data_IF_952441638308
#
_entry.id   IF_952441638308
#
_cell.length_a   1.000
_cell.length_b   1.000
_cell.length_c   1.000
_cell.angle_alpha   90.00
_cell.angle_beta   90.00
_cell.angle_gamma   90.00
#
_symmetry.space_group_name_H-M   'P 1'
#
loop_
_entity.id
_entity.type
_entity.pdbx_description
1 polymer ?
#
# COMPACT_ATOMS: atom_id res chain seq x y z
N UNK A 1 15.63 24.20 1.50
CA UNK A 1 14.08 23.70 2.26
C UNK A 1 14.63 22.83 3.51
N UNK A 2 14.38 23.71 4.47
CA UNK A 2 14.15 23.02 5.97
C UNK A 2 12.70 22.75 6.36
N UNK A 3 13.10 21.37 6.87
CA UNK A 3 12.07 20.54 6.93
C UNK A 3 10.22 20.97 7.61
N UNK A 4 10.26 22.29 7.76
CA UNK A 4 9.54 23.04 8.36
C UNK A 4 8.75 23.64 7.33
N UNK A 5 9.72 24.42 6.39
CA UNK A 5 8.66 24.65 5.30
C UNK A 5 8.58 23.83 4.68
N UNK A 6 8.74 22.79 4.14
CA UNK A 6 8.57 21.92 3.23
C UNK A 6 7.18 21.37 4.02
N UNK A 7 7.05 20.86 5.00
CA UNK A 7 5.21 20.57 5.42
C UNK A 7 4.72 21.30 5.32
N UNK A 8 4.57 22.58 5.73
CA UNK A 8 3.99 24.05 5.61
C UNK A 8 3.45 23.91 4.17
N UNK A 9 4.34 23.79 3.01
CA UNK A 9 3.97 24.35 1.43
C UNK A 9 3.77 23.32 0.88
N UNK A 10 4.27 21.99 1.21
CA UNK A 10 3.96 20.61 0.20
C UNK A 10 2.64 19.79 1.19
N UNK A 11 3.06 19.79 2.36
CA UNK A 11 1.39 19.38 3.16
C UNK A 11 0.16 19.71 3.00
N UNK A 12 -0.34 20.82 2.00
CA UNK A 12 -1.41 21.21 1.59
C UNK A 12 -1.64 21.04 0.56
N UNK A 13 -0.78 20.16 -0.56
CA UNK A 13 -0.56 19.74 -1.66
C UNK A 13 -0.50 18.38 -2.15
N UNK A 14 -0.58 17.63 -0.91
CA UNK A 14 -0.18 16.56 -0.91
C UNK A 14 -1.00 15.75 -1.90
N UNK A 15 -2.08 15.85 -1.69
CA UNK A 15 -2.89 15.06 -2.20
C UNK A 15 -3.14 15.08 -4.13
N UNK A 16 -3.38 16.52 -4.37
CA UNK A 16 -2.64 16.65 -6.01
C UNK A 16 -1.40 16.11 -6.22
N UNK A 17 0.00 16.47 -5.75
CA UNK A 17 1.04 15.85 -5.90
C UNK A 17 0.60 14.40 -5.93
N UNK A 18 0.29 13.68 -5.29
CA UNK A 18 0.41 12.37 -5.51
C UNK A 18 -0.43 11.97 -6.67
N UNK A 19 -1.82 12.90 -7.13
CA UNK A 19 -2.23 12.33 -7.82
C UNK A 19 -1.93 12.77 -9.40
N UNK A 20 -0.63 13.46 -8.98
CA UNK A 20 -0.15 14.04 -10.68
C UNK A 20 1.13 13.25 -10.77
N UNK A 21 1.48 12.75 -9.35
CA UNK A 21 2.95 11.66 -9.29
C UNK A 21 2.54 10.53 -10.07
N UNK A 22 0.93 10.01 -10.06
CA UNK A 22 0.12 9.04 -10.62
C UNK A 22 0.14 8.70 -11.90
N UNK A 23 0.07 10.01 -12.69
CA UNK A 23 0.16 10.52 -14.13
C UNK A 23 1.34 11.01 -14.99
N UNK A 24 2.55 10.83 -14.05
CA UNK A 24 3.72 11.34 -14.43
C UNK A 24 5.17 10.47 -13.86
N UNK A 25 5.67 10.04 -14.03
CA UNK A 25 7.12 9.06 -13.86
C UNK A 25 8.29 10.31 -13.82
N UNK A 26 8.09 11.34 -13.98
CA UNK A 26 9.15 12.44 -13.98
C UNK A 26 8.85 13.06 -12.48
N UNK A 27 7.52 13.33 -11.72
CA UNK A 27 7.18 13.78 -10.52
C UNK A 27 7.29 12.33 -9.77
N UNK A 28 6.99 10.88 -10.45
CA UNK A 28 7.53 10.07 -9.41
C UNK A 28 9.05 10.21 -8.85
N UNK A 29 9.68 10.29 -10.19
CA UNK A 29 11.33 10.23 -10.03
C UNK A 29 11.48 11.48 -8.96
N UNK A 30 10.73 12.49 -8.71
CA UNK A 30 11.23 13.68 -8.00
C UNK A 30 10.84 13.25 -6.39
N UNK A 31 10.15 12.77 -6.34
CA UNK A 31 9.46 12.17 -5.07
C UNK A 31 10.19 11.10 -4.51
N UNK A 32 11.36 10.24 -5.28
CA UNK A 32 12.53 9.67 -5.15
C UNK A 32 13.18 10.22 -4.68
N UNK A 33 14.42 11.46 -5.34
CA UNK A 33 14.93 12.28 -5.07
C UNK A 33 14.87 12.69 -3.60
N UNK A 34 13.62 13.47 -3.29
CA UNK A 34 12.72 14.55 -2.08
C UNK A 34 13.24 12.67 -0.51
N UNK A 35 12.66 11.51 -1.15
CA UNK A 35 12.96 10.32 0.24
C UNK A 35 14.34 10.57 -0.06
N UNK A 36 15.28 10.56 -0.96
CA UNK A 36 16.50 9.87 -1.13
C UNK A 36 17.75 11.88 -0.52
N UNK A 37 16.69 12.69 -0.01
CA UNK A 37 17.24 14.03 0.48
C UNK A 37 17.35 13.84 2.12
N UNK A 38 18.29 13.81 3.07
CA UNK A 38 17.98 13.49 4.48
C UNK A 38 17.40 14.86 5.59
N UNK A 39 17.49 15.89 4.10
CA UNK A 39 17.36 17.24 4.96
C UNK A 39 15.39 17.11 5.02
N UNK A 40 14.78 16.49 4.22
CA UNK A 40 13.47 16.86 3.81
C UNK A 40 12.90 15.01 3.94
N UNK A 41 13.61 13.88 3.81
CA UNK A 41 13.05 12.83 3.82
C UNK A 41 12.31 12.24 4.70
N UNK A 42 12.25 12.41 6.43
CA UNK A 42 11.19 12.10 7.02
C UNK A 42 10.45 12.91 7.26
N UNK A 43 10.33 14.42 6.78
CA UNK A 43 8.87 15.07 6.63
C UNK A 43 8.26 14.59 5.43
N UNK A 44 8.63 14.14 4.26
CA UNK A 44 8.19 14.03 3.29
C UNK A 44 7.90 12.52 3.11
N UNK A 45 8.15 11.71 3.95
CA UNK A 45 7.57 9.97 4.14
C UNK A 45 6.39 10.28 5.44
N UNK A 46 6.88 11.07 6.58
CA UNK A 46 5.63 11.27 7.21
C UNK A 46 4.27 11.68 6.25
N UNK A 47 4.59 12.83 5.25
CA UNK A 47 3.25 13.25 4.64
C UNK A 47 3.04 11.87 3.60
N UNK A 48 3.65 11.38 3.14
CA UNK A 48 3.64 10.08 2.54
C UNK A 48 2.37 9.06 3.29
N UNK A 49 2.83 8.49 4.20
CA UNK A 49 2.46 7.64 5.15
C UNK A 49 0.91 8.44 5.79
N UNK A 50 0.58 9.21 6.31
CA UNK A 50 -0.23 9.73 6.44
C UNK A 50 -1.61 9.99 5.41
N UNK A 51 -1.10 10.61 4.19
CA UNK A 51 -1.74 10.31 2.92
C UNK A 51 -2.27 8.84 2.63
N UNK A 52 -1.22 7.69 2.47
CA UNK A 52 -0.91 6.48 2.37
C UNK A 52 -2.09 5.78 3.04
N UNK A 53 -1.97 5.59 4.61
CA UNK A 53 -2.49 4.96 5.32
C UNK A 53 -4.11 4.60 5.53
N UNK A 54 -4.85 6.08 5.32
CA UNK A 54 -6.13 5.91 4.94
C UNK A 54 -6.90 5.18 3.96
N UNK A 55 -5.91 5.40 2.70
CA UNK A 55 -6.48 4.40 1.26
C UNK A 55 -5.51 3.23 1.08
N UNK A 56 -4.93 2.26 2.28
CA UNK A 56 -4.31 0.69 2.44
C UNK A 56 -5.14 0.13 1.22
N UNK A 57 -6.64 0.22 1.68
CA UNK A 57 -7.86 -0.57 1.13
C UNK A 57 -7.74 -0.74 -0.44
N UNK A 58 -7.39 0.60 -0.70
CA UNK A 58 -7.82 1.03 -2.10
C UNK A 58 -6.75 0.24 -3.05
N UNK A 59 -5.47 -0.35 -2.44
CA UNK A 59 -4.03 -1.19 -2.92
C UNK A 59 -4.73 -2.53 -3.74
N UNK A 60 -5.91 -2.96 -2.89
CA UNK A 60 -6.47 -4.63 -3.63
C UNK A 60 -6.64 -4.15 -5.49
N UNK A 61 -7.19 -2.93 -5.94
CA UNK A 61 -7.49 -2.95 -7.29
C UNK A 61 -8.73 -2.70 -7.10
N UNK A 62 -9.71 -3.30 -6.36
CA UNK A 62 -10.89 -3.58 -6.51
C UNK A 62 -12.02 -2.33 -6.24
N UNK A 63 -12.95 -1.99 -7.14
CA UNK A 63 -14.16 -1.48 -6.60
C UNK A 63 -14.46 -1.11 -5.53
N UNK A 64 -14.58 0.18 -4.92
CA UNK A 64 -15.61 -0.22 -3.74
C UNK A 64 -16.99 -0.36 -3.94
N UNK A 65 -17.22 -1.33 -4.10
CA UNK A 65 -18.82 -2.22 -4.50
C UNK A 65 -18.91 -3.09 -4.57
N UNK A 66 -18.17 -4.07 -3.72
CA UNK A 66 -18.83 -5.60 -3.09
C UNK A 66 -18.76 -5.73 -2.04
N UNK A 67 -19.68 -5.47 -1.27
CA UNK A 67 -20.35 -5.44 0.21
C UNK A 67 -21.39 -5.89 0.04
N UNK A 68 -22.53 -7.14 0.22
CA UNK A 68 -23.37 -7.49 0.33
C UNK A 68 -24.06 -7.33 -0.33
N UNK A 69 -25.45 -8.13 -1.20
CA UNK A 69 -26.94 -8.48 -1.03
C UNK A 69 -26.76 -10.22 -1.28
N UNK A 70 -27.88 -10.91 -0.56
CA UNK A 70 -27.97 -11.86 -0.01
C UNK A 70 -28.51 -12.22 -1.84
N UNK A 71 -28.79 -13.70 -2.00
CA UNK A 71 -29.94 -14.88 -2.81
C UNK A 71 -31.41 -14.19 -2.68
N UNK A 72 -31.58 -13.64 -4.03
CA UNK A 72 -33.08 -14.10 -4.62
C UNK A 72 -32.80 -14.72 -6.48
N UNK A 73 -32.83 -16.01 -6.70
CA UNK A 73 -33.61 -16.23 -7.84
C UNK A 73 -34.82 -15.41 -8.68
N UNK A 74 -34.21 -15.15 -10.07
CA UNK A 74 -35.69 -15.11 -10.80
C UNK A 74 -35.00 -14.57 -12.19
N UNK A 75 -35.82 -15.02 -13.09
CA UNK A 75 -35.55 -15.08 -14.69
C UNK A 75 -35.94 -14.09 -15.63
N UNK A 76 -35.93 -13.46 -17.11
CA UNK A 76 -36.23 -12.99 -18.27
C UNK A 76 -36.06 -11.51 -18.43
N UNK A 77 -35.63 -10.96 -19.24
CA UNK A 77 -35.48 -11.57 -20.72
C UNK A 77 -35.58 -10.05 -21.97
N UNK A 78 -34.03 -9.93 -22.51
CA UNK A 78 -33.85 -8.82 -23.56
C UNK A 78 -35.08 -7.36 -23.81
N UNK A 79 -33.81 -6.52 -24.61
CA UNK A 79 -34.17 -5.84 -25.47
C UNK A 79 -34.21 -4.06 -25.19
N UNK A 80 -33.03 -3.44 -26.00
CA UNK A 80 -33.09 -2.29 -26.78
C UNK A 80 -33.53 -0.81 -25.73
N UNK A 81 -31.85 -0.20 -25.91
CA UNK A 81 -32.02 1.23 -26.11
C UNK A 81 -30.88 1.88 -26.34
N UNK A 82 -30.69 2.95 -26.93
CA UNK A 82 -28.85 3.50 -27.40
C UNK A 82 -29.45 5.15 -26.98
N UNK A 83 -28.40 5.35 -26.04
CA UNK A 83 -27.89 6.85 -26.16
C UNK A 83 -26.80 7.10 -24.86
N UNK A 84 -25.80 7.64 -25.82
CA UNK A 84 -24.92 8.73 -25.61
C UNK A 84 -24.62 9.10 -24.27
N UNK A 85 -22.98 9.57 -24.36
CA UNK A 85 -22.27 10.16 -23.13
C UNK A 85 -22.22 9.46 -22.41
N UNK A 86 -20.91 8.97 -21.98
CA UNK A 86 -19.87 8.97 -20.89
C UNK A 86 -18.47 8.92 -21.31
N UNK A 87 -18.07 10.05 -20.80
CA UNK A 87 -16.85 10.08 -21.17
C UNK A 87 -15.81 9.02 -20.74
N UNK A 88 -14.59 8.40 -21.39
CA UNK A 88 -13.77 7.04 -21.13
C UNK A 88 -13.00 7.43 -19.85
N UNK A 89 -13.57 7.46 -18.58
CA UNK A 89 -12.84 8.21 -17.15
C UNK A 89 -11.56 6.91 -17.04
N UNK A 90 -10.39 7.10 -17.03
CA UNK A 90 -9.09 5.92 -16.91
C UNK A 90 -9.15 5.86 -15.40
N UNK A 91 -9.37 4.32 -16.07
CA UNK A 91 -8.63 3.18 -15.07
C UNK A 91 -8.63 3.39 -13.69
N UNK A 92 -9.33 2.68 -12.81
CA UNK A 92 -9.03 2.10 -11.34
C UNK A 92 -7.55 1.60 -11.38
N UNK A 93 -7.17 0.45 -12.16
CA UNK A 93 -5.99 -0.38 -11.58
C UNK A 93 -5.00 0.74 -11.64
N UNK A 94 -4.62 1.88 -12.94
CA UNK A 94 -3.57 2.90 -12.10
C UNK A 94 -3.45 3.17 -10.86
N UNK A 95 -4.27 3.61 -9.98
CA UNK A 95 -4.27 4.27 -8.58
C UNK A 95 -3.43 3.29 -8.07
N UNK A 96 -4.33 1.94 -7.83
CA UNK A 96 -3.49 1.26 -6.85
C UNK A 96 -1.74 0.92 -7.01
N UNK A 97 -1.48 0.04 -8.23
CA UNK A 97 -0.53 0.05 -8.49
C UNK A 97 0.69 1.16 -8.43
N UNK A 98 -0.37 3.27 -8.03
CA UNK A 98 0.96 3.71 -8.07
C UNK A 98 0.86 3.85 -6.17
N UNK A 99 -0.37 3.69 -5.63
CA UNK A 99 -0.44 3.39 -4.40
C UNK A 99 1.13 2.67 -3.88
N UNK A 100 0.90 1.09 -3.91
CA UNK A 100 1.76 0.35 -4.28
C UNK A 100 3.28 1.09 -4.03
N UNK A 101 3.41 1.66 -5.39
CA UNK A 101 4.53 2.18 -5.51
C UNK A 101 5.17 3.15 -4.83
N UNK A 102 4.56 4.14 -4.47
CA UNK A 102 5.11 4.71 -3.24
C UNK A 102 5.25 4.13 -1.70
N UNK A 103 3.98 3.35 -1.47
CA UNK A 103 4.45 2.58 -0.24
C UNK A 103 5.94 2.00 -0.43
N UNK A 104 6.00 1.39 -1.46
CA UNK A 104 7.83 0.79 -1.97
C UNK A 104 8.77 1.92 -1.29
N UNK A 105 8.41 3.18 -2.16
CA UNK A 105 9.49 4.14 -2.14
C UNK A 105 9.73 4.74 -0.72
N UNK A 106 8.43 4.44 -0.19
CA UNK A 106 8.64 5.47 1.53
C UNK A 106 9.12 4.48 2.29
N UNK A 107 9.01 2.67 2.04
CA UNK A 107 9.93 2.01 2.83
C UNK A 107 11.09 1.57 2.68
N UNK A 108 11.69 2.09 1.37
CA UNK A 108 13.08 1.69 1.05
C UNK A 108 13.51 3.26 1.69
N UNK A 109 13.18 4.51 1.44
CA UNK A 109 13.60 5.47 2.18
C UNK A 109 14.25 5.47 3.83
N UNK A 110 13.55 4.06 4.44
CA UNK A 110 13.57 3.88 5.77
C UNK A 110 15.23 3.22 5.70
N UNK A 111 15.18 2.59 4.49
CA UNK A 111 17.06 1.67 4.34
C UNK A 111 18.16 2.78 4.66
N UNK A 112 17.57 4.27 3.56
CA UNK A 112 18.49 5.35 3.44
C UNK A 112 18.68 5.67 4.82
N UNK A 113 17.38 6.30 4.99
CA UNK A 113 18.24 7.01 6.66
C UNK A 113 17.09 6.75 7.94
N UNK A 114 17.89 6.33 9.08
CA UNK A 114 17.36 5.96 10.04
C UNK A 114 16.33 6.80 10.94
N UNK A 115 16.03 8.37 10.69
CA UNK A 115 15.38 9.21 10.48
C UNK A 115 13.90 8.62 10.41
N UNK A 116 14.06 7.71 9.01
CA UNK A 116 12.55 7.39 8.80
C UNK A 116 11.64 6.28 9.50
N UNK A 117 12.69 6.11 10.37
CA UNK A 117 11.66 4.73 11.04
C UNK A 117 10.95 5.16 12.04
N UNK A 118 11.89 6.50 12.85
CA UNK A 118 11.01 7.19 13.34
C UNK A 118 9.21 7.33 13.44
N UNK A 119 9.40 7.61 12.16
CA UNK A 119 7.90 8.33 11.28
C UNK A 119 7.53 6.79 11.33
N UNK A 120 8.14 5.93 10.50
CA UNK A 120 6.96 4.50 10.27
C UNK A 120 6.61 3.78 11.13
N UNK A 121 7.49 3.88 12.28
CA UNK A 121 7.40 3.17 13.68
C UNK A 121 5.79 3.27 14.27
N UNK A 122 5.20 4.47 14.09
CA UNK A 122 3.98 4.67 14.92
C UNK A 122 2.63 3.64 13.95
N UNK A 123 2.94 3.86 12.96
CA UNK A 123 1.87 3.18 12.15
C UNK A 123 2.49 1.47 11.43
N UNK A 124 3.81 0.74 11.78
CA UNK A 124 4.07 -0.14 11.58
C UNK A 124 2.87 -1.49 11.55
N UNK A 125 2.34 -1.29 12.76
CA UNK A 125 1.32 -1.99 13.17
C UNK A 125 0.31 -2.48 12.90
N UNK A 126 -0.69 -0.64 12.23
CA UNK A 126 -1.46 -0.29 11.64
C UNK A 126 -1.63 -1.15 10.22
N UNK A 127 -0.31 -0.57 9.33
CA UNK A 127 0.15 -1.20 7.96
C UNK A 127 0.19 -2.80 8.29
N UNK A 128 0.16 -3.60 9.04
CA UNK A 128 0.41 -5.07 8.57
C UNK A 128 -1.10 -5.52 8.94
N UNK A 129 -1.69 -5.45 10.27
CA UNK A 129 -2.98 -5.45 10.56
C UNK A 129 -3.89 -5.15 9.11
N UNK A 130 -3.70 -4.20 8.46
CA UNK A 130 -4.62 -3.69 7.61
C UNK A 130 -4.22 -4.50 5.98
N UNK A 131 -2.97 -4.82 5.98
CA UNK A 131 -2.66 -5.70 4.80
C UNK A 131 -3.18 -6.94 5.32
N UNK A 132 -2.87 -7.73 6.44
CA UNK A 132 -3.54 -9.20 7.11
C UNK A 132 -5.25 -9.24 7.11
N UNK A 133 -5.69 -7.92 7.33
CA UNK A 133 -7.11 -7.65 6.89
C UNK A 133 -7.63 -8.11 5.57
N UNK A 134 -7.50 -7.09 5.20
CA UNK A 134 -7.42 -7.38 3.70
C UNK A 134 -6.61 -8.25 2.60
N UNK A 135 -6.04 -9.04 2.56
CA UNK A 135 -5.80 -10.11 1.82
C UNK A 135 -6.56 -11.46 2.62
N UNK A 136 -7.60 -11.15 3.78
CA UNK A 136 -8.57 -12.07 3.71
C UNK A 136 -9.86 -11.79 3.31
N UNK A 137 -10.01 -10.67 2.84
CA UNK A 137 -11.43 -10.10 2.67
C UNK A 137 -11.62 -9.70 1.24
N UNK A 138 -10.54 -9.77 0.59
CA UNK A 138 -10.35 -9.06 -0.82
C UNK A 138 -10.24 -10.21 -2.14
N UNK A 139 -10.90 -10.38 -3.04
CA UNK A 139 -10.74 -11.06 -4.14
C UNK A 139 -9.33 -10.83 -4.67
N UNK A 140 -8.60 -9.80 -4.67
CA UNK A 140 -7.11 -9.88 -5.42
C UNK A 140 -6.35 -9.74 -4.19
N UNK A 141 -5.60 -10.41 -3.69
CA UNK A 141 -4.74 -9.64 -1.99
C UNK A 141 -3.41 -9.84 -2.55
N UNK A 142 -2.99 -10.28 -3.85
CA UNK A 142 -2.09 -9.91 -4.29
C UNK A 142 -0.94 -8.75 -4.08
N UNK A 143 -1.21 -7.83 -3.97
CA UNK A 143 -0.56 -6.10 -3.91
C UNK A 143 -0.26 -6.18 -2.23
N UNK A 144 -1.25 -6.61 -1.57
CA UNK A 144 -1.08 -6.91 -0.31
C UNK A 144 0.05 -7.81 -0.07
N UNK A 145 0.05 -8.72 -0.12
CA UNK A 145 1.78 -9.49 -0.10
C UNK A 145 2.65 -8.86 -0.79
N UNK A 146 2.95 -8.35 -1.81
CA UNK A 146 3.56 -7.69 -1.85
C UNK A 146 4.35 -6.09 -1.21
N UNK A 147 3.07 -5.63 -0.59
CA UNK A 147 3.08 -4.52 0.09
C UNK A 147 4.06 -5.24 1.75
N UNK A 148 3.42 -6.23 2.11
CA UNK A 148 3.68 -6.57 2.99
C UNK A 148 5.47 -7.38 3.27
N UNK A 149 5.96 -8.27 1.93
CA UNK A 149 7.21 -8.21 1.47
C UNK A 149 8.01 -7.39 1.00
N UNK A 150 7.69 -5.71 1.08
CA UNK A 150 8.78 -4.84 0.98
C UNK A 150 8.73 -4.40 2.14
N UNK A 151 8.05 -4.28 3.43
CA UNK A 151 7.83 -3.69 4.43
C UNK A 151 8.72 -4.53 5.20
N UNK A 152 8.62 -5.94 5.41
CA UNK A 152 9.48 -6.64 5.63
C UNK A 152 11.19 -6.64 4.88
N UNK A 153 11.08 -6.58 4.17
CA UNK A 153 12.31 -6.09 3.49
C UNK A 153 12.71 -5.08 3.83
N UNK A 154 12.39 -4.39 4.49
CA UNK A 154 13.01 -2.90 4.28
C UNK A 154 13.55 -2.95 6.00
N UNK A 155 12.86 -3.86 6.52
CA UNK A 155 12.82 -3.46 8.11
C UNK A 155 14.03 -4.72 8.40
N UNK A 156 13.81 -5.81 8.08
CA UNK A 156 15.32 -6.72 8.19
C UNK A 156 16.49 -6.33 7.80
N UNK A 157 16.85 -5.53 7.31
CA UNK A 157 18.09 -5.45 6.59
C UNK A 157 19.04 -4.89 8.00
N UNK A 158 18.56 -5.03 9.37
CA UNK A 158 19.53 -5.37 10.08
C UNK A 158 19.99 -3.52 11.32
N UNK A 159 19.19 -2.71 10.46
CA UNK A 159 19.39 -1.50 10.75
C UNK A 159 18.52 -0.79 12.28
N UNK A 160 17.50 -1.41 12.29
CA UNK A 160 15.98 -0.47 12.41
C UNK A 160 15.52 -1.80 13.76
N UNK A 161 16.30 -1.71 14.58
CA UNK A 161 16.50 -2.48 16.04
C UNK A 161 14.97 -2.47 16.91
N UNK A 162 14.11 -1.38 17.16
CA UNK A 162 12.78 -0.70 17.22
C UNK A 162 11.80 -1.31 16.12
N UNK A 163 11.59 -1.12 15.47
CA UNK A 163 11.04 -1.60 14.43
C UNK A 163 10.75 -2.91 14.31
N UNK A 164 12.08 -3.25 14.12
CA UNK A 164 11.89 -5.12 14.40
C UNK A 164 11.41 -5.38 15.61
N UNK A 165 11.57 -5.33 16.97
CA UNK A 165 11.30 -6.14 18.17
C UNK A 165 9.39 -5.82 17.97
N UNK A 166 9.06 -4.32 17.52
CA UNK A 166 7.70 -4.86 17.14
C UNK A 166 6.68 -5.54 16.08
N UNK A 167 7.84 -5.72 15.07
CA UNK A 167 7.01 -6.75 14.09
C UNK A 167 7.41 -8.22 14.70
N UNK A 168 8.78 -8.31 15.44
CA UNK A 168 8.48 -9.98 16.22
C UNK A 168 7.66 -10.04 16.93
N UNK A 169 7.00 -9.00 17.74
CA UNK A 169 6.00 -9.45 18.53
C UNK A 169 4.52 -9.40 17.74
N UNK A 170 4.58 -9.29 16.34
CA UNK A 170 3.01 -9.54 15.94
C UNK A 170 3.23 -10.82 14.84
N UNK A 171 4.83 -11.43 15.11
CA UNK A 171 5.18 -12.56 13.81
C UNK A 171 4.47 -13.67 14.17
N UNK A 172 3.83 -14.13 14.79
CA UNK A 172 2.97 -15.10 15.47
C UNK A 172 1.53 -15.41 14.63
N UNK A 173 1.06 -13.91 15.02
CA UNK A 173 -0.65 -14.17 13.99
C UNK A 173 -0.06 -13.47 12.71
N UNK A 174 1.01 -12.95 12.25
CA UNK A 174 1.08 -12.89 10.87
C UNK A 174 1.63 -14.37 10.28
N UNK A 175 2.40 -15.13 11.22
CA UNK A 175 2.24 -16.41 10.21
C UNK A 175 1.48 -17.18 10.47
N UNK A 176 0.43 -17.25 11.56
CA UNK A 176 -0.84 -17.53 11.22
C UNK A 176 -1.80 -17.39 10.17
N UNK A 177 -2.15 -16.53 10.39
CA UNK A 177 -2.66 -15.29 9.24
C UNK A 177 -2.59 -16.47 7.64
N UNK A 178 -1.06 -16.00 7.46
CA UNK A 178 -0.41 -16.66 6.01
C UNK A 178 -0.42 -17.73 6.17
N UNK A 179 -0.46 -19.02 6.71
CA UNK A 179 -0.60 -20.04 7.05
C UNK A 179 -2.05 -20.76 6.75
N UNK A 180 -3.22 -20.03 7.08
CA UNK A 180 -4.43 -19.75 6.75
C UNK A 180 -4.53 -19.45 5.26
N UNK A 181 -4.15 -18.77 4.97
CA UNK A 181 -3.83 -18.14 3.35
C UNK A 181 -3.46 -19.05 2.53
N UNK A 182 -2.28 -19.61 2.75
CA UNK A 182 -1.64 -20.32 1.99
C UNK A 182 -2.74 -21.55 1.96
N UNK A 183 -3.11 -21.98 2.85
CA UNK A 183 -4.40 -23.27 2.52
C UNK A 183 -5.53 -23.33 2.01
N UNK A 184 -5.82 -22.34 1.48
CA UNK A 184 -7.17 -22.16 0.80
C UNK A 184 -7.12 -22.30 -0.69
N UNK A 185 -6.15 -21.85 -0.92
CA UNK A 185 -5.73 -22.73 -2.36
C UNK A 185 -5.32 -21.16 -3.14
N UNK A 186 -4.37 -20.73 -2.62
CA UNK A 186 -3.47 -19.44 -3.83
C UNK A 186 -3.30 -20.09 -5.24
N UNK A 187 -2.86 -18.78 -6.16
CA UNK A 187 -2.64 -19.15 -6.77
C UNK A 187 -0.72 -19.66 -7.18
N UNK A 188 -0.23 -19.99 -7.83
CA UNK A 188 1.59 -20.46 -7.44
C UNK A 188 2.31 -19.27 -7.08
N UNK A 189 1.54 -18.23 -7.43
CA UNK A 189 2.84 -16.87 -7.18
C UNK A 189 2.49 -16.68 -6.23
N UNK A 190 1.43 -16.44 -5.72
CA UNK A 190 1.09 -16.03 -4.26
C UNK A 190 1.81 -17.00 -3.26
N UNK A 191 1.24 -17.74 -3.49
CA UNK A 191 1.53 -19.25 -2.50
C UNK A 191 3.30 -18.98 -2.29
N UNK A 192 4.05 -18.67 -3.85
CA UNK A 192 5.70 -18.27 -3.46
C UNK A 192 5.44 -17.30 -2.54
N UNK A 193 4.98 -16.32 -2.76
CA UNK A 193 5.15 -14.81 -2.07
C UNK A 193 4.79 -15.18 -0.08
N UNK A 194 3.98 -15.95 -0.07
CA UNK A 194 3.71 -16.37 0.90
C UNK A 194 4.41 -16.88 1.87
N UNK A 195 4.96 -17.84 1.01
CA UNK A 195 6.11 -19.01 1.86
C UNK A 195 7.42 -18.06 2.24
N UNK A 196 7.64 -17.34 1.00
CA UNK A 196 9.01 -16.01 1.20
C UNK A 196 8.93 -15.11 2.50
N UNK A 197 7.24 -14.75 2.72
CA UNK A 197 7.33 -13.76 4.01
C UNK A 197 7.13 -14.77 5.29
N UNK A 198 6.62 -15.93 5.29
CA UNK A 198 7.35 -16.88 6.13
C UNK A 198 8.87 -16.98 6.78
N UNK A 199 9.60 -16.64 5.58
CA UNK A 199 11.28 -17.27 5.70
C UNK A 199 11.73 -15.67 5.87
N UNK A 200 11.23 -14.71 5.20
CA UNK A 200 12.01 -13.22 5.76
C UNK A 200 11.81 -13.26 7.47
#
# INVERSE_FOLDING_TARGET
LDAYNFRATVGRSVPLLVQEVAKNEVLFTIAQHLLANSNVSSAFAQVLLDYLLPRIHEISGDKPGKTDEGKSTETKTAEDAKATEDEKSDAPSNSASILLRLFKITFGSVTLFAQNEEVLRPHLQAIVWGCLRHCAICDFPGNFFVLLRSLFRSIAGGKFESSYQELKSLLPVILTSLMRLYRQGQDETMSHIIIELCLI
#
